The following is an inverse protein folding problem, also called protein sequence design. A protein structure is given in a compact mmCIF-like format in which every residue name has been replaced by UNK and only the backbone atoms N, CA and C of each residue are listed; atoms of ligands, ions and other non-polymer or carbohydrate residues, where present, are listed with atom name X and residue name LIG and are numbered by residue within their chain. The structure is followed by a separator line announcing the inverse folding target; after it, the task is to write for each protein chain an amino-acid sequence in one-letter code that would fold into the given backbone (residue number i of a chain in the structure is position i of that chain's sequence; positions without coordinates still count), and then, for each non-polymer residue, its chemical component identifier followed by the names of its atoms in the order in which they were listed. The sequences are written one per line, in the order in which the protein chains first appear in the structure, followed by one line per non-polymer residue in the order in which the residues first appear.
data_IF_099290493546
#
_entry.id   IF_099290493546
#
_cell.length_a   1.000
_cell.length_b   1.000
_cell.length_c   1.000
_cell.angle_alpha   90.00
_cell.angle_beta   90.00
_cell.angle_gamma   90.00
#
_symmetry.space_group_name_H-M   'P 1'
#
loop_
_entity.id
_entity.type
_entity.pdbx_description
1 polymer ?
#
# COMPACT_ATOMS: atom_id res chain seq x y z
N UNK A 1 16.14 -25.31 -21.87
CA UNK A 1 15.95 -24.35 -20.70
C UNK A 1 14.51 -25.08 -20.34
N UNK A 2 14.16 -24.97 -18.84
CA UNK A 2 13.02 -25.10 -18.08
C UNK A 2 11.90 -23.97 -18.55
N UNK A 3 11.04 -24.70 -19.36
CA UNK A 3 9.75 -23.44 -19.61
C UNK A 3 9.48 -22.42 -18.73
N UNK A 4 8.23 -21.71 -18.94
CA UNK A 4 7.89 -20.49 -17.59
C UNK A 4 6.50 -21.15 -17.11
N UNK A 5 6.25 -20.42 -16.40
CA UNK A 5 4.90 -21.36 -15.70
C UNK A 5 3.47 -21.15 -16.19
N UNK A 6 3.86 -20.10 -17.49
CA UNK A 6 2.65 -19.86 -18.49
C UNK A 6 2.94 -21.00 -19.61
N UNK A 7 4.05 -21.56 -20.09
CA UNK A 7 3.32 -22.36 -20.67
C UNK A 7 3.44 -24.04 -20.36
N UNK A 8 3.99 -24.68 -19.25
CA UNK A 8 3.41 -25.51 -17.96
C UNK A 8 2.39 -25.71 -18.21
N UNK A 9 1.21 -24.31 -17.58
CA UNK A 9 0.28 -24.22 -16.89
C UNK A 9 -1.02 -24.17 -18.41
N UNK A 10 -0.25 -23.57 -19.28
CA UNK A 10 -0.94 -24.21 -20.99
C UNK A 10 -1.07 -25.67 -21.27
N UNK A 11 -0.07 -26.14 -21.23
CA UNK A 11 0.32 -27.44 -21.58
C UNK A 11 -0.50 -28.41 -20.48
N UNK A 12 -0.17 -28.02 -19.21
CA UNK A 12 -0.31 -29.45 -18.46
C UNK A 12 -1.87 -29.08 -17.49
N UNK A 13 -2.42 -28.23 -17.54
CA UNK A 13 -3.43 -27.44 -17.02
C UNK A 13 -4.95 -28.22 -17.89
N UNK A 14 -5.14 -28.40 -19.39
CA UNK A 14 -6.18 -28.89 -19.44
C UNK A 14 -6.16 -30.46 -19.39
N UNK A 15 -5.11 -30.94 -19.20
CA UNK A 15 -5.22 -32.55 -18.53
C UNK A 15 -5.52 -32.80 -17.09
N UNK A 16 -5.76 -31.95 -16.07
CA UNK A 16 -6.08 -31.72 -14.93
C UNK A 16 -7.26 -31.55 -14.91
N UNK A 17 -7.68 -30.01 -15.82
CA UNK A 17 -9.60 -29.87 -16.13
C UNK A 17 -10.47 -31.23 -16.34
N UNK A 18 -9.73 -31.79 -17.46
CA UNK A 18 -10.63 -33.00 -18.31
C UNK A 18 -10.48 -34.26 -16.92
N UNK A 19 -9.26 -34.88 -16.33
CA UNK A 19 -9.54 -35.55 -15.38
C UNK A 19 -10.77 -35.12 -14.04
N UNK A 20 -11.30 -33.23 -13.81
CA UNK A 20 -11.86 -33.30 -12.90
C UNK A 20 -13.57 -33.23 -13.58
N UNK A 21 -13.11 -32.84 -15.00
CA UNK A 21 -14.37 -32.26 -15.43
C UNK A 21 -15.11 -33.75 -15.82
N UNK A 22 -14.59 -35.16 -16.05
CA UNK A 22 -14.77 -36.17 -16.44
C UNK A 22 -15.47 -36.85 -15.25
N UNK A 23 -15.01 -36.70 -14.33
CA UNK A 23 -16.00 -36.98 -12.46
C UNK A 23 -17.19 -36.14 -12.79
N UNK A 24 -17.39 -35.14 -12.93
CA UNK A 24 -18.86 -34.21 -12.98
C UNK A 24 -19.82 -34.84 -14.18
N UNK A 25 -19.07 -35.50 -15.52
CA UNK A 25 -19.96 -35.85 -16.30
C UNK A 25 -20.65 -37.45 -15.89
N UNK A 26 -20.00 -37.72 -14.88
CA UNK A 26 -20.34 -39.10 -14.96
C UNK A 26 -20.90 -39.04 -14.28
N UNK A 27 -21.17 -38.51 -13.19
CA UNK A 27 -21.70 -38.51 -11.72
C UNK A 27 -23.04 -37.52 -11.42
N UNK A 28 -23.09 -36.29 -12.14
CA UNK A 28 -23.83 -35.57 -12.02
C UNK A 28 -24.72 -34.90 -13.53
N UNK A 29 -25.53 -34.19 -13.42
CA UNK A 29 -26.76 -33.68 -14.39
C UNK A 29 -25.40 -32.66 -14.74
N UNK A 30 -25.72 -31.92 -16.54
CA UNK A 30 -24.76 -31.40 -16.89
C UNK A 30 -25.44 -29.87 -15.97
N UNK A 31 -24.17 -28.90 -15.75
CA UNK A 31 -24.59 -27.76 -15.41
C UNK A 31 -25.03 -28.07 -13.83
N UNK A 32 -24.52 -29.46 -13.16
CA UNK A 32 -25.43 -28.91 -11.80
C UNK A 32 -24.53 -28.16 -10.63
N UNK A 33 -25.40 -27.70 -9.78
CA UNK A 33 -24.80 -26.70 -8.55
C UNK A 33 -24.00 -27.57 -7.76
N UNK A 34 -23.21 -26.94 -6.78
CA UNK A 34 -22.61 -27.44 -6.04
C UNK A 34 -23.33 -28.41 -5.11
N UNK A 35 -24.93 -27.73 -5.16
CA UNK A 35 -25.69 -28.81 -3.67
C UNK A 35 -25.77 -30.45 -4.54
N UNK A 36 -26.23 -30.02 -5.46
CA UNK A 36 -26.43 -31.23 -6.45
C UNK A 36 -24.77 -32.41 -6.18
N UNK A 37 -23.58 -31.57 -6.81
CA UNK A 37 -22.04 -32.66 -6.76
C UNK A 37 -22.01 -32.98 -5.30
N UNK A 38 -22.43 -32.06 -4.11
CA UNK A 38 -22.44 -32.48 -2.86
C UNK A 38 -23.22 -33.99 -2.83
N UNK A 39 -24.59 -34.23 -3.03
CA UNK A 39 -24.85 -35.28 -2.83
C UNK A 39 -24.85 -36.35 -3.40
N UNK A 40 -24.49 -36.25 -5.01
CA UNK A 40 -23.55 -36.98 -5.92
C UNK A 40 -22.78 -37.80 -5.68
N UNK A 41 -21.52 -36.77 -5.12
CA UNK A 41 -20.48 -37.42 -4.72
C UNK A 41 -19.94 -37.82 -3.13
N UNK A 42 -21.30 -37.47 -2.59
CA UNK A 42 -21.20 -37.55 -0.79
C UNK A 42 -19.96 -37.00 0.03
N UNK A 43 -19.42 -35.51 -0.98
CA UNK A 43 -18.51 -34.99 -0.56
C UNK A 43 -18.73 -33.63 -0.14
N UNK A 44 -17.86 -32.76 1.14
CA UNK A 44 -18.43 -31.58 1.66
C UNK A 44 -18.62 -30.54 0.67
N UNK A 45 -18.80 -29.66 0.74
CA UNK A 45 -19.57 -28.12 0.04
C UNK A 45 -18.06 -27.30 -0.57
N UNK A 46 -16.96 -27.17 0.51
CA UNK A 46 -15.97 -26.75 0.22
C UNK A 46 -14.89 -28.01 -0.67
N UNK A 47 -15.02 -28.86 -0.56
CA UNK A 47 -14.37 -29.58 -1.87
C UNK A 47 -15.44 -29.85 -3.83
N UNK A 48 -16.57 -30.25 -2.86
CA UNK A 48 -17.79 -30.11 -4.27
C UNK A 48 -17.03 -28.37 -5.54
N UNK A 49 -17.23 -27.37 -4.59
CA UNK A 49 -17.14 -26.16 -5.47
C UNK A 49 -15.65 -26.19 -5.99
N UNK A 50 -14.53 -26.54 -5.18
CA UNK A 50 -12.68 -26.86 -5.55
C UNK A 50 -13.19 -27.73 -6.64
N UNK A 51 -14.07 -28.78 -6.53
CA UNK A 51 -13.90 -29.70 -7.99
C UNK A 51 -14.48 -29.05 -9.05
N UNK A 52 -15.34 -28.35 -9.22
CA UNK A 52 -16.40 -27.59 -9.91
C UNK A 52 -15.41 -26.29 -10.95
N UNK A 53 -14.72 -25.62 -10.07
CA UNK A 53 -13.94 -24.53 -10.21
C UNK A 53 -12.41 -25.35 -10.56
N UNK A 54 -12.01 -26.48 -10.49
CA UNK A 54 -11.08 -26.80 -11.23
C UNK A 54 -11.41 -27.54 -12.74
N UNK A 55 -12.51 -28.07 -12.98
CA UNK A 55 -13.08 -28.50 -13.93
C UNK A 55 -13.54 -27.49 -15.12
N UNK A 56 -13.80 -26.42 -14.57
CA UNK A 56 -14.34 -25.54 -15.61
C UNK A 56 -13.77 -24.20 -15.63
N UNK A 57 -13.18 -23.93 -15.06
CA UNK A 57 -12.06 -22.98 -14.40
C UNK A 57 -11.76 -22.39 -16.09
N UNK A 58 -11.83 -20.94 -16.48
CA UNK A 58 -11.62 -20.35 -17.45
C UNK A 58 -10.09 -19.71 -17.75
N UNK A 59 -9.53 -19.24 -16.16
CA UNK A 59 -8.50 -18.24 -16.30
C UNK A 59 -7.50 -19.35 -15.37
N UNK A 60 -6.11 -20.01 -16.43
CA UNK A 60 -5.03 -20.53 -15.85
C UNK A 60 -4.74 -20.56 -14.15
N UNK A 61 -4.60 -19.34 -14.18
CA UNK A 61 -3.81 -18.87 -12.11
C UNK A 61 -5.16 -19.08 -11.57
N UNK A 62 -6.36 -18.89 -11.46
CA UNK A 62 -7.54 -19.04 -10.88
C UNK A 62 -7.56 -20.45 -10.77
N UNK A 63 -7.76 -21.26 -11.63
CA UNK A 63 -8.19 -22.33 -11.58
C UNK A 63 -6.90 -23.53 -10.56
N UNK A 64 -5.63 -22.88 -10.70
CA UNK A 64 -4.84 -23.96 -9.72
C UNK A 64 -5.04 -23.36 -8.61
N UNK A 65 -4.92 -22.66 -7.91
CA UNK A 65 -6.02 -21.73 -6.70
C UNK A 65 -7.03 -22.50 -6.07
N UNK A 66 -7.78 -23.42 -7.27
CA UNK A 66 -9.13 -23.76 -6.69
C UNK A 66 -8.40 -25.09 -6.79
N UNK A 67 -7.32 -26.14 -6.82
CA UNK A 67 -6.74 -27.43 -6.87
C UNK A 67 -6.89 -28.14 -5.31
N UNK A 68 -8.18 -28.96 -5.06
CA UNK A 68 -8.15 -29.62 -3.67
C UNK A 68 -6.42 -30.04 -3.29
N UNK A 69 -6.65 -29.93 -1.42
CA UNK A 69 -5.30 -30.14 -0.74
C UNK A 69 -4.96 -31.83 -1.13
N UNK A 70 -3.79 -32.74 -0.93
CA UNK A 70 -4.01 -33.74 -0.87
C UNK A 70 -4.99 -34.65 0.02
N UNK A 71 -5.25 -33.91 0.76
CA UNK A 71 -6.41 -34.78 1.86
C UNK A 71 -7.58 -34.80 1.02
N UNK A 72 -7.63 -33.92 0.43
CA UNK A 72 -9.18 -33.52 -0.62
C UNK A 72 -9.15 -34.21 -1.85
N UNK A 73 -8.02 -34.29 -2.20
CA UNK A 73 -7.35 -35.16 -3.48
C UNK A 73 -8.23 -36.65 -2.88
N UNK A 74 -7.47 -37.25 -1.74
CA UNK A 74 -8.19 -38.51 -1.37
C UNK A 74 -9.15 -39.09 -0.96
N UNK A 75 -10.38 -37.81 0.09
CA UNK A 75 -11.08 -37.95 0.12
C UNK A 75 -11.97 -38.18 -1.30
N UNK A 76 -11.93 -37.01 -2.27
CA UNK A 76 -12.53 -37.38 -3.45
C UNK A 76 -12.04 -38.51 -3.82
N UNK A 77 -10.76 -39.31 -4.31
CA UNK A 77 -10.62 -40.42 -4.77
C UNK A 77 -11.64 -41.98 -4.08
N UNK A 78 -11.24 -41.53 -2.76
CA UNK A 78 -12.05 -43.06 -2.07
C UNK A 78 -13.93 -42.58 -2.21
N UNK A 79 -14.52 -41.34 -2.00
CA UNK A 79 -15.79 -41.50 -2.92
C UNK A 79 -16.04 -42.03 -4.11
N UNK A 80 -14.84 -41.73 -5.15
CA UNK A 80 -15.42 -42.66 -6.22
C UNK A 80 -14.74 -43.69 -6.44
N UNK A 81 -14.09 -44.69 -5.32
CA UNK A 81 -13.87 -45.97 -5.50
C UNK A 81 -14.91 -46.46 -4.94
N UNK A 82 -16.03 -45.94 -3.97
CA UNK A 82 -17.42 -46.97 -4.13
C UNK A 82 -18.55 -46.99 -5.12
N UNK A 83 -17.91 -46.61 -5.76
CA UNK A 83 -19.12 -46.02 -7.59
C UNK A 83 -18.62 -47.15 -8.47
N UNK A 84 -19.69 -47.60 -9.50
CA UNK A 84 -19.74 -48.78 -10.27
C UNK A 84 -18.96 -47.70 -11.10
N UNK A 85 -17.82 -47.96 -12.18
CA UNK A 85 -16.64 -47.52 -12.78
C UNK A 85 -15.75 -46.39 -12.34
N UNK A 86 -16.10 -46.11 -10.99
CA UNK A 86 -15.20 -44.99 -10.08
C UNK A 86 -13.66 -44.96 -9.67
N UNK A 87 -13.13 -46.28 -10.06
CA UNK A 87 -11.48 -46.75 -10.12
C UNK A 87 -10.72 -45.93 -11.20
N UNK A 88 -11.35 -46.01 -12.41
CA UNK A 88 -10.75 -45.19 -13.21
C UNK A 88 -10.76 -44.19 -12.90
N UNK A 89 -12.01 -43.40 -12.28
CA UNK A 89 -11.61 -42.03 -12.66
C UNK A 89 -10.67 -41.46 -11.09
N UNK A 90 -10.86 -42.37 -9.85
CA UNK A 90 -10.02 -42.06 -9.13
C UNK A 90 -8.68 -42.14 -9.36
N UNK A 91 -8.25 -42.68 -10.88
CA UNK A 91 -6.78 -43.03 -10.70
C UNK A 91 -6.55 -41.68 -11.75
N UNK A 92 -7.71 -41.63 -12.64
CA UNK A 92 -7.63 -40.14 -13.33
C UNK A 92 -7.28 -38.79 -12.61
N UNK A 93 -7.92 -38.73 -11.94
CA UNK A 93 -7.77 -37.07 -10.22
C UNK A 93 -6.31 -37.88 -9.72
N UNK A 94 -6.08 -38.66 -9.53
CA UNK A 94 -4.71 -38.90 -8.11
C UNK A 94 -3.30 -38.53 -9.63
N UNK A 95 -3.83 -38.79 -10.61
CA UNK A 95 -2.69 -38.51 -11.66
C UNK A 95 -3.08 -36.86 -11.87
N UNK A 96 -3.66 -36.64 -12.05
CA UNK A 96 -3.71 -34.73 -12.50
C UNK A 96 -3.74 -34.58 -11.19
N UNK A 97 -3.79 -34.74 -9.63
CA UNK A 97 -3.11 -33.84 -8.62
C UNK A 97 -1.41 -34.00 -8.41
N UNK A 98 -0.74 -35.48 -9.04
CA UNK A 98 0.65 -35.34 -9.46
C UNK A 98 0.89 -34.52 -10.09
N UNK A 99 0.25 -34.37 -11.49
CA UNK A 99 0.61 -33.34 -12.71
C UNK A 99 0.89 -32.13 -12.14
N UNK A 100 0.11 -31.74 -10.84
CA UNK A 100 -0.45 -30.47 -10.30
C UNK A 100 0.82 -30.58 -9.58
N UNK A 101 1.21 -31.33 -8.67
CA UNK A 101 2.86 -31.38 -7.42
C UNK A 101 4.06 -31.01 -8.29
N UNK A 102 3.65 -31.85 -9.96
CA UNK A 102 5.12 -31.54 -10.82
C UNK A 102 5.20 -30.28 -10.65
N UNK A 103 3.96 -29.56 -11.16
CA UNK A 103 4.21 -28.12 -11.89
C UNK A 103 4.46 -27.12 -10.39
N UNK A 104 3.93 -27.17 -9.10
CA UNK A 104 4.39 -27.23 -7.77
C UNK A 104 5.80 -26.95 -7.97
N UNK A 105 6.57 -28.53 -7.84
CA UNK A 105 7.97 -28.87 -7.76
C UNK A 105 8.86 -27.94 -8.04
N UNK A 106 8.62 -28.06 -10.23
CA UNK A 106 9.49 -27.31 -10.73
C UNK A 106 9.24 -25.47 -10.61
N UNK A 107 8.28 -25.26 -10.36
CA UNK A 107 8.11 -23.89 -10.07
C UNK A 107 8.12 -22.81 -9.40
N UNK A 108 7.97 -23.86 -8.30
CA UNK A 108 7.78 -22.99 -6.88
C UNK A 108 8.16 -24.47 -5.54
N UNK A 109 8.49 -23.35 -4.22
CA UNK A 109 9.26 -24.27 -3.16
C UNK A 109 7.72 -24.69 -2.26
N UNK A 110 7.23 -24.56 -2.73
CA UNK A 110 5.50 -24.87 -2.18
C UNK A 110 3.96 -24.36 -2.58
N UNK A 111 2.96 -24.39 -2.45
CA UNK A 111 1.74 -24.39 -3.04
C UNK A 111 1.84 -23.27 -2.57
N UNK A 112 1.91 -22.56 -1.51
CA UNK A 112 1.75 -20.96 -1.25
C UNK A 112 2.32 -19.84 -2.07
N UNK A 113 3.59 -20.78 -2.56
CA UNK A 113 4.51 -19.66 -3.25
C UNK A 113 4.05 -20.17 -4.60
N UNK A 114 3.23 -20.51 -5.31
CA UNK A 114 2.80 -21.13 -6.39
C UNK A 114 1.88 -20.65 -6.22
N UNK A 115 0.77 -20.43 -5.52
CA UNK A 115 -0.01 -19.08 -5.23
C UNK A 115 0.19 -17.19 -5.24
N UNK A 116 1.39 -16.95 -4.70
CA UNK A 116 1.77 -16.08 -4.68
C UNK A 116 2.51 -15.88 -6.62
N UNK A 117 3.36 -16.71 -7.01
CA UNK A 117 3.24 -16.36 -8.40
C UNK A 117 2.04 -16.22 -9.75
N UNK A 118 1.39 -17.14 -8.99
CA UNK A 118 -0.14 -16.64 -9.82
C UNK A 118 -0.84 -15.72 -9.82
N UNK A 119 -0.65 -14.88 -8.66
CA UNK A 119 -1.76 -14.09 -8.47
C UNK A 119 -0.96 -12.54 -8.88
N UNK A 120 1.08 -12.87 -8.64
CA UNK A 120 1.38 -11.75 -9.34
C UNK A 120 1.18 -11.38 -10.74
N UNK A 121 1.03 -12.48 -11.36
CA UNK A 121 1.05 -12.64 -12.84
C UNK A 121 -1.02 -12.15 -13.45
N UNK A 122 -1.88 -12.68 -12.53
CA UNK A 122 -3.41 -12.10 -12.79
C UNK A 122 -3.43 -10.39 -12.44
N UNK A 123 -2.47 -9.93 -11.73
CA UNK A 123 -3.46 -8.82 -10.94
C UNK A 123 -4.42 -8.23 -10.75
N UNK A 124 -4.75 -9.47 -9.45
CA UNK A 124 -6.04 -9.06 -8.82
C UNK A 124 -5.96 -8.04 -7.44
N UNK A 125 -6.63 -7.24 -7.24
CA UNK A 125 -6.14 -6.19 -6.54
C UNK A 125 -6.37 -6.90 -4.97
N UNK A 126 -7.06 -7.58 -4.83
CA UNK A 126 -7.66 -8.10 -3.61
C UNK A 126 -6.72 -8.97 -2.71
N UNK A 127 -6.08 -9.96 -4.19
CA UNK A 127 -4.82 -10.31 -3.76
C UNK A 127 -3.59 -9.70 -3.21
N UNK A 128 -3.11 -8.65 -4.12
CA UNK A 128 -2.06 -7.97 -3.64
C UNK A 128 -2.02 -7.18 -2.39
N UNK A 129 -3.87 -7.06 -2.20
CA UNK A 129 -4.00 -6.32 -0.69
C UNK A 129 -3.78 -7.29 0.24
N UNK A 130 -3.87 -8.39 0.07
CA UNK A 130 -4.21 -9.38 1.20
C UNK A 130 -2.68 -9.56 1.61
N UNK A 131 -1.62 -10.11 0.38
CA UNK A 131 -0.34 -9.77 0.47
C UNK A 131 0.30 -8.98 1.35
N UNK A 132 -0.17 -7.43 1.00
CA UNK A 132 0.33 -6.66 2.27
C UNK A 132 -0.15 -6.53 2.97
N UNK A 133 -0.90 -7.10 3.52
CA UNK A 133 -1.74 -7.04 4.88
C UNK A 133 -0.70 -8.42 5.95
N UNK A 134 -0.37 -9.51 4.98
CA UNK A 134 0.74 -10.63 5.61
C UNK A 134 2.11 -10.03 6.15
N UNK A 135 2.47 -8.62 5.13
CA UNK A 135 3.72 -8.39 5.40
C UNK A 135 3.74 -7.25 6.47
N UNK A 136 2.70 -6.56 6.42
CA UNK A 136 1.97 -5.27 7.64
C UNK A 136 2.30 -5.97 9.05
N UNK A 137 2.09 -7.26 9.35
CA UNK A 137 1.68 -8.21 10.34
C UNK A 137 3.13 -8.97 10.69
N UNK A 138 3.90 -9.62 9.65
CA UNK A 138 5.55 -9.44 9.68
C UNK A 138 5.89 -8.40 10.40
N UNK A 139 6.00 -6.99 9.56
CA UNK A 139 6.74 -5.77 10.05
C UNK A 139 6.08 -4.95 11.40
N UNK A 140 5.17 -5.56 11.52
CA UNK A 140 4.26 -5.21 12.70
C UNK A 140 5.65 -5.83 14.18
N UNK A 141 5.13 -7.28 13.63
CA UNK A 141 6.46 -7.85 14.65
C UNK A 141 7.34 -7.80 14.96
N UNK A 142 8.10 -7.47 13.78
CA UNK A 142 9.78 -7.67 13.28
C UNK A 142 10.06 -6.27 14.38
N UNK A 143 9.55 -4.74 13.71
CA UNK A 143 9.90 -2.96 14.12
C UNK A 143 9.23 -2.93 15.27
N UNK A 144 8.01 -3.93 15.97
CA UNK A 144 7.75 -3.73 17.45
C UNK A 144 6.78 -2.36 17.02
N UNK A 145 5.92 -2.04 16.17
CA UNK A 145 5.24 -0.79 16.34
C UNK A 145 3.93 -0.88 14.79
N UNK A 146 3.09 -0.67 14.98
CA UNK A 146 2.04 -0.42 14.06
C UNK A 146 1.51 0.94 14.16
N UNK A 147 1.28 1.38 13.52
CA UNK A 147 -0.20 2.58 13.23
C UNK A 147 -1.45 1.76 12.60
N UNK A 148 -2.84 2.56 12.59
CA UNK A 148 -3.89 2.33 12.31
C UNK A 148 -3.99 3.08 10.75
N UNK A 149 -3.57 4.37 11.09
CA UNK A 149 -3.56 4.90 9.79
C UNK A 149 -2.48 5.92 10.04
N UNK A 150 -1.57 5.98 8.20
CA UNK A 150 -0.34 7.27 8.09
C UNK A 150 -1.02 8.32 7.90
N UNK A 151 -1.07 9.69 8.03
CA UNK A 151 -1.36 10.67 8.05
C UNK A 151 -0.62 11.30 6.94
N UNK A 152 -0.54 12.13 5.50
CA UNK A 152 0.28 12.96 4.94
C UNK A 152 -0.44 14.02 4.32
N UNK A 153 -0.11 15.30 4.76
CA UNK A 153 -0.71 16.18 4.37
C UNK A 153 0.16 17.33 3.50
N UNK A 154 0.47 17.22 2.19
CA UNK A 154 1.31 18.13 1.48
C UNK A 154 0.25 19.47 0.74
N UNK A 155 0.11 20.70 1.78
CA UNK A 155 -0.02 21.99 0.90
C UNK A 155 0.38 22.72 0.35
N UNK A 156 0.83 23.29 -1.01
CA UNK A 156 1.35 24.05 -1.81
C UNK A 156 0.74 25.06 -2.23
N UNK A 157 1.35 26.73 -1.62
CA UNK A 157 1.27 27.84 -1.96
C UNK A 157 2.10 28.67 -2.61
N UNK A 158 2.04 29.61 -3.53
CA UNK A 158 3.05 30.10 -3.86
C UNK A 158 3.64 31.40 -2.68
N UNK A 159 4.79 30.98 -2.79
CA UNK A 159 5.38 31.89 -1.85
C UNK A 159 5.14 33.44 -1.86
N UNK A 160 4.72 34.04 -0.93
CA UNK A 160 5.02 35.34 -0.98
C UNK A 160 6.31 36.28 -0.43
N UNK A 161 7.13 35.67 -0.63
CA UNK A 161 8.90 35.69 -0.32
C UNK A 161 9.43 36.04 -1.75
N UNK A 162 9.17 35.11 -2.32
CA UNK A 162 10.17 35.22 -3.87
C UNK A 162 9.29 34.63 -4.94
N UNK A 163 9.02 35.42 -5.66
CA UNK A 163 8.46 35.21 -6.96
C UNK A 163 8.93 34.16 -7.64
N UNK A 164 8.13 33.18 -8.05
CA UNK A 164 8.03 31.98 -9.11
C UNK A 164 8.48 30.76 -8.29
N UNK A 165 8.39 30.97 -6.47
CA UNK A 165 8.42 30.28 -5.47
C UNK A 165 7.52 29.77 -5.14
N UNK A 166 7.47 28.08 -4.25
CA UNK A 166 6.09 27.76 -3.73
C UNK A 166 7.04 27.15 -1.74
N UNK A 167 5.80 28.02 -1.11
CA UNK A 167 5.92 26.94 0.39
C UNK A 167 4.95 25.93 0.26
N UNK A 168 5.56 25.05 1.09
CA UNK A 168 5.02 23.77 1.41
C UNK A 168 4.67 23.58 3.12
N UNK A 169 2.84 23.48 2.90
CA UNK A 169 2.77 22.84 4.50
C UNK A 169 3.05 21.66 4.80
N UNK A 170 3.69 20.91 5.23
CA UNK A 170 3.32 19.70 5.63
C UNK A 170 2.87 19.16 6.88
N UNK A 171 2.53 18.21 6.96
CA UNK A 171 1.79 17.52 8.04
C UNK A 171 1.70 15.77 8.30
N UNK A 172 2.23 15.62 9.20
CA UNK A 172 2.67 13.95 9.02
C UNK A 172 2.03 13.57 10.15
N UNK A 173 1.25 12.39 10.49
CA UNK A 173 0.14 11.84 11.64
C UNK A 173 0.41 10.44 11.38
N UNK A 174 0.84 9.94 12.95
CA UNK A 174 0.83 8.51 13.20
C UNK A 174 -0.41 8.35 13.78
N UNK A 175 -1.99 7.91 13.78
CA UNK A 175 -3.32 7.26 14.22
C UNK A 175 -3.24 6.12 14.53
N UNK A 176 -3.39 6.17 15.65
CA UNK A 176 -3.59 4.99 16.22
C UNK A 176 -2.60 3.96 16.42
N UNK A 177 -1.62 4.54 16.66
CA UNK A 177 -0.26 3.85 16.82
C UNK A 177 -0.13 3.21 17.69
N UNK A 178 0.18 1.95 17.66
CA UNK A 178 0.38 1.10 19.19
C UNK A 178 1.90 0.54 18.96
N UNK A 179 2.55 0.36 19.97
CA UNK A 179 3.68 -0.19 20.24
C UNK A 179 3.83 -1.88 21.31
N UNK A 180 4.14 -3.26 19.83
CA UNK A 180 4.00 -4.18 20.28
C UNK A 180 5.00 -4.54 21.06
N UNK A 181 6.40 -3.91 21.24
CA UNK A 181 7.24 -4.02 22.20
C UNK A 181 7.72 -2.91 23.02
N UNK A 182 8.36 -3.23 24.09
CA UNK A 182 8.33 -1.51 25.12
C UNK A 182 9.32 -1.21 25.09
N UNK A 183 10.47 -1.11 24.68
CA UNK A 183 11.55 -0.75 24.69
C UNK A 183 12.05 -0.30 23.00
N UNK A 184 11.15 -0.02 22.40
CA UNK A 184 11.15 0.46 21.09
C UNK A 184 11.19 1.95 20.94
N UNK A 185 12.60 2.85 20.32
CA UNK A 185 12.25 3.90 19.65
C UNK A 185 12.35 4.11 18.49
N UNK A 186 11.33 4.64 18.04
CA UNK A 186 10.57 5.37 16.86
C UNK A 186 11.09 6.41 16.16
N UNK A 187 11.41 6.34 14.92
CA UNK A 187 11.48 7.24 13.68
C UNK A 187 10.13 7.83 13.57
N UNK A 188 9.22 9.22 13.86
CA UNK A 188 8.31 9.66 13.58
C UNK A 188 8.53 10.69 12.77
N UNK A 189 9.88 11.23 12.41
CA UNK A 189 9.91 12.31 11.86
C UNK A 189 11.22 12.53 11.09
N UNK A 190 11.94 12.38 10.07
CA UNK A 190 12.67 12.78 9.08
C UNK A 190 12.55 13.61 7.38
N UNK A 191 13.08 14.95 7.65
CA UNK A 191 12.73 15.16 6.80
C UNK A 191 14.15 16.09 5.66
N UNK A 192 14.26 15.21 4.48
CA UNK A 192 15.24 15.99 3.82
C UNK A 192 14.44 16.00 2.17
N UNK A 193 15.44 17.41 2.06
CA UNK A 193 15.09 17.94 0.83
C UNK A 193 16.87 17.85 0.15
N UNK A 194 15.93 17.28 -1.25
CA UNK A 194 17.04 16.88 -2.00
C UNK A 194 16.77 17.61 -3.31
N UNK A 195 18.14 18.38 -4.02
CA UNK A 195 17.99 18.42 -5.37
C UNK A 195 18.67 16.93 -6.43
N UNK A 196 18.45 17.42 -7.75
CA UNK A 196 18.77 16.43 -8.58
C UNK A 196 20.44 15.92 -8.56
N UNK A 197 21.46 16.82 -7.55
CA UNK A 197 22.52 16.46 -7.57
C UNK A 197 22.44 15.99 -6.17
N UNK A 198 21.22 15.27 -5.78
CA UNK A 198 21.49 14.91 -4.10
C UNK A 198 22.05 15.44 -3.41
N UNK A 199 22.11 17.04 -3.51
CA UNK A 199 22.77 17.52 -2.61
C UNK A 199 21.90 18.23 -0.81
N UNK A 200 21.84 17.66 0.05
CA UNK A 200 20.63 18.04 0.73
C UNK A 200 20.81 20.11 1.18
N UNK A 201 19.07 20.40 0.66
CA UNK A 201 19.06 22.11 0.95
C UNK A 201 18.39 22.27 2.36
N UNK A 202 18.52 22.91 3.36
CA UNK A 202 18.24 23.50 4.26
C UNK A 202 17.03 24.71 4.31
N UNK A 203 16.07 24.33 4.10
CA UNK A 203 15.01 25.58 4.01
C UNK A 203 14.94 26.09 5.32
N UNK A 204 14.10 27.13 5.16
CA UNK A 204 13.53 27.61 6.60
C UNK A 204 12.65 26.80 6.88
N UNK A 205 11.92 26.33 8.01
CA UNK A 205 11.30 25.67 8.64
C UNK A 205 10.78 26.62 9.49
N UNK A 206 9.19 26.47 9.57
CA UNK A 206 8.89 27.24 10.94
C UNK A 206 7.19 25.99 11.33
N UNK A 207 7.61 25.72 12.45
CA UNK A 207 6.22 24.94 13.09
C UNK A 207 4.70 25.79 13.22
N UNK A 208 4.15 24.90 12.53
CA UNK A 208 2.70 25.32 12.64
C UNK A 208 1.83 25.78 14.15
N UNK A 209 2.43 25.07 14.56
CA UNK A 209 2.38 25.26 16.71
C UNK A 209 3.49 25.99 17.47
N UNK A 210 4.33 27.00 17.28
CA UNK A 210 5.42 27.06 18.14
C UNK A 210 4.97 26.92 18.98
N UNK A 211 4.16 27.10 19.89
CA UNK A 211 4.10 27.04 21.53
C UNK A 211 4.00 25.89 22.16
N UNK A 212 3.65 24.44 21.33
CA UNK A 212 3.85 22.90 21.22
C UNK A 212 5.10 22.41 20.92
N UNK A 213 5.69 22.91 19.73
CA UNK A 213 6.87 23.36 19.58
C UNK A 213 7.82 23.50 20.92
N UNK A 214 8.44 24.73 21.93
CA UNK A 214 8.84 24.81 22.60
C UNK A 214 8.87 24.07 23.74
N UNK A 215 7.56 23.50 23.80
CA UNK A 215 7.21 22.45 25.05
C UNK A 215 7.75 20.87 24.89
N UNK A 216 7.79 20.85 23.63
CA UNK A 216 8.07 19.45 23.22
C UNK A 216 9.84 19.39 22.72
N UNK A 217 10.28 20.01 23.22
CA UNK A 217 11.90 19.73 22.89
C UNK A 217 12.09 20.57 21.28
N UNK A 218 11.66 21.15 20.67
CA UNK A 218 11.52 21.53 19.53
C UNK A 218 10.79 20.73 18.35
N UNK A 219 10.47 19.52 19.29
CA UNK A 219 9.52 18.40 17.62
C UNK A 219 8.56 19.63 17.89
N UNK A 220 7.61 19.60 15.94
CA UNK A 220 6.82 20.24 15.53
C UNK A 220 5.19 19.65 15.72
N UNK A 221 4.75 18.89 17.15
CA UNK A 221 3.56 18.31 17.36
C UNK A 221 2.44 19.35 17.39
N UNK A 222 1.46 18.95 16.59
CA UNK A 222 0.18 19.30 16.68
C UNK A 222 -0.26 18.80 17.90
N UNK A 223 -0.49 19.63 18.88
CA UNK A 223 -1.16 19.24 20.18
C UNK A 223 -2.69 19.00 20.57
N UNK A 224 -3.65 20.11 19.87
CA UNK A 224 -4.98 20.04 19.68
C UNK A 224 -5.23 18.99 18.45
N UNK A 225 -4.40 17.85 17.51
CA UNK A 225 -4.94 16.81 17.16
C UNK A 225 -3.92 15.36 17.53
N UNK A 226 -3.31 15.59 18.59
CA UNK A 226 -2.70 14.68 19.24
C UNK A 226 -2.91 14.32 20.38
N UNK A 227 -2.91 13.01 20.99
CA UNK A 227 -3.78 12.01 21.79
C UNK A 227 -2.75 13.10 23.53
N UNK A 228 -4.01 12.68 24.14
CA UNK A 228 -3.84 13.61 25.90
C UNK A 228 -3.85 12.07 26.43
N UNK A 229 -2.69 12.24 27.60
CA UNK A 229 -1.40 12.48 27.53
C UNK A 229 -0.74 12.94 26.48
N UNK A 230 0.40 13.83 25.79
CA UNK A 230 1.43 13.69 24.95
C UNK A 230 1.66 13.12 25.08
N UNK A 231 2.09 12.76 23.82
CA UNK A 231 3.65 11.31 23.42
C UNK A 231 4.58 11.80 23.71
N UNK A 232 5.54 11.12 24.67
CA UNK A 232 6.79 11.32 24.72
C UNK A 232 7.66 11.41 23.42
N UNK A 233 8.28 12.41 23.54
CA UNK A 233 9.35 12.65 21.81
C UNK A 233 10.63 13.22 22.24
N UNK A 234 11.73 12.97 21.76
CA UNK A 234 12.67 13.40 21.58
C UNK A 234 13.43 13.90 20.28
N UNK A 235 14.25 14.79 19.85
CA UNK A 235 14.41 15.68 19.17
C UNK A 235 16.20 15.61 18.72
N UNK A 236 16.91 14.80 17.76
CA UNK A 236 17.98 14.55 18.10
C UNK A 236 18.81 15.01 16.88
N UNK A 237 19.86 15.88 16.55
CA UNK A 237 20.60 15.96 15.48
C UNK A 237 21.36 14.44 14.54
N UNK A 238 21.13 14.56 13.33
CA UNK A 238 21.76 13.89 12.39
C UNK A 238 22.44 14.47 11.66
N UNK A 239 23.44 13.42 10.47
CA UNK A 239 24.54 14.11 9.48
C UNK A 239 23.48 14.48 8.53
N UNK A 240 24.19 15.69 7.88
CA UNK A 240 23.98 16.45 7.03
C UNK A 240 23.13 17.16 7.36
N UNK A 241 22.88 17.74 8.74
CA UNK A 241 22.52 19.17 9.34
C UNK A 241 20.71 18.21 9.28
N UNK A 242 20.23 17.25 9.57
CA UNK A 242 18.98 16.17 9.54
C UNK A 242 18.42 16.45 10.97
N UNK A 243 17.29 16.07 11.49
CA UNK A 243 16.78 16.07 12.48
C UNK A 243 16.01 15.06 12.39
N UNK A 244 16.27 14.29 13.82
CA UNK A 244 15.43 13.00 14.06
C UNK A 244 14.63 13.34 15.13
N UNK A 245 13.30 13.30 15.09
CA UNK A 245 12.00 13.05 16.13
C UNK A 245 11.54 11.97 16.22
N UNK A 246 12.26 11.28 17.34
CA UNK A 246 11.73 10.01 18.21
C UNK A 246 10.44 9.99 19.05
N UNK A 247 10.13 9.01 19.02
CA UNK A 247 9.18 8.49 19.91
C UNK A 247 9.67 7.65 21.41
N UNK A 248 9.69 7.82 22.28
CA UNK A 248 10.35 7.67 23.31
C UNK A 248 9.38 6.34 23.88
N UNK A 249 10.35 5.04 24.83
CA UNK A 249 9.34 3.74 25.21
C UNK A 249 7.77 4.14 26.39
N UNK A 250 7.15 3.54 25.58
CA UNK A 250 5.71 3.77 26.54
C UNK A 250 5.22 2.44 26.67
N UNK A 251 4.02 2.19 27.21
CA UNK A 251 3.21 1.25 27.55
C UNK A 251 3.41 0.89 25.90
N UNK A 252 2.99 -0.98 26.02
CA UNK A 252 2.71 -1.42 25.01
C UNK A 252 1.08 -2.06 24.88
N UNK A 253 0.75 -2.81 23.47
CA UNK A 253 -0.81 -2.85 23.48
C UNK A 253 -1.61 -1.83 23.01
N UNK A 254 -2.98 -1.89 23.60
CA UNK A 254 -3.82 -0.80 23.52
C UNK A 254 -3.80 -0.29 24.51
N UNK A 255 -3.33 -0.29 25.38
CA UNK A 255 -2.97 0.70 26.71
C UNK A 255 -2.00 1.52 26.49
N UNK A 256 -1.23 1.49 25.63
CA UNK A 256 -0.48 2.69 24.88
C UNK A 256 -0.56 3.38 23.88
N UNK A 257 -1.80 2.92 22.90
CA UNK A 257 -2.41 3.02 21.72
C UNK A 257 -2.12 4.66 22.17
N UNK A 258 -1.28 5.89 20.81
CA UNK A 258 -1.95 6.76 20.53
C UNK A 258 -1.65 7.84 19.66
N UNK A 259 -2.46 8.47 19.31
CA UNK A 259 -2.19 9.73 17.81
C UNK A 259 -1.06 10.56 18.29
N UNK A 260 -0.65 10.83 17.08
CA UNK A 260 0.50 12.00 17.23
C UNK A 260 0.24 12.28 15.54
N UNK A 261 0.40 13.91 15.64
CA UNK A 261 -0.01 15.10 14.37
C UNK A 261 1.39 16.16 14.77
N UNK A 262 2.30 15.86 13.63
CA UNK A 262 3.13 16.75 13.58
C UNK A 262 3.20 17.73 12.47
N UNK A 263 3.03 19.29 12.46
CA UNK A 263 3.20 20.42 11.29
C UNK A 263 4.02 21.47 11.15
N UNK A 264 4.81 21.48 9.96
CA UNK A 264 5.70 22.60 9.45
C UNK A 264 5.13 23.05 8.29
N UNK A 265 5.65 24.52 8.36
CA UNK A 265 5.69 25.13 7.00
C UNK A 265 7.12 25.14 6.38
N UNK A 266 7.24 25.04 5.28
CA UNK A 266 9.15 25.31 4.75
C UNK A 266 8.57 25.67 3.71
N UNK A 267 8.99 26.97 3.48
CA UNK A 267 9.00 28.51 3.26
C UNK A 267 10.48 28.23 1.95
N UNK A 268 9.60 28.95 0.75
CA UNK A 268 10.38 29.23 -0.29
C UNK A 268 11.53 27.57 -1.04
N UNK A 269 10.76 26.91 -0.59
CA UNK A 269 10.65 25.02 -1.17
C UNK A 269 11.38 24.42 -2.85
N UNK A 270 10.85 25.22 -3.58
CA UNK A 270 11.40 25.10 -4.55
C UNK A 270 10.68 25.92 -5.96
N UNK A 271 11.13 25.86 -6.89
CA UNK A 271 10.46 27.39 -7.96
C UNK A 271 9.33 25.56 -8.50
N UNK A 272 8.39 26.88 -8.95
CA UNK A 272 7.19 26.69 -9.27
C UNK A 272 6.83 26.07 -10.84
N UNK A 273 8.24 26.38 -11.71
CA UNK A 273 8.43 25.89 -13.37
C UNK A 273 9.62 25.75 -13.35
N UNK A 274 10.02 24.88 -14.28
CA UNK A 274 11.00 23.65 -14.65
C UNK A 274 12.12 24.80 -15.21
N UNK A 275 13.31 24.39 -14.97
CA UNK A 275 14.25 24.43 -14.93
C UNK A 275 15.87 23.70 -15.84
N UNK A 276 16.99 24.46 -16.21
CA UNK A 276 17.62 23.11 -16.96
C UNK A 276 18.23 22.07 -16.26
N UNK A 277 18.15 22.32 -14.76
CA UNK A 277 18.59 20.98 -13.85
C UNK A 277 17.21 20.54 -13.43
N UNK A 278 16.18 20.99 -13.50
CA UNK A 278 14.95 21.09 -12.05
C UNK A 278 13.51 20.63 -13.64
N UNK A 279 13.24 19.51 -13.49
CA UNK A 279 12.06 19.40 -14.76
C UNK A 279 10.79 18.71 -14.11
N UNK A 280 10.99 18.36 -13.37
CA UNK A 280 10.15 17.09 -12.78
C UNK A 280 10.19 16.97 -10.78
N UNK A 281 9.11 17.53 -10.03
CA UNK A 281 8.55 17.44 -9.36
C UNK A 281 7.82 16.03 -8.18
N UNK A 282 8.39 15.52 -7.09
CA UNK A 282 8.19 14.81 -6.47
C UNK A 282 7.95 14.80 -4.95
N UNK A 283 6.40 14.97 -4.88
CA UNK A 283 5.49 15.18 -3.69
C UNK A 283 4.99 14.06 -2.72
N UNK A 284 5.78 13.54 -1.62
CA UNK A 284 5.48 12.43 -0.95
C UNK A 284 5.75 12.69 0.25
N UNK A 285 5.37 11.23 0.77
CA UNK A 285 6.07 10.69 1.93
C UNK A 285 6.61 9.09 2.06
N UNK A 286 7.85 8.81 2.35
CA UNK A 286 8.44 7.83 3.09
C UNK A 286 7.51 6.64 3.84
N UNK A 287 6.64 5.45 3.23
CA UNK A 287 6.20 4.72 4.70
C UNK A 287 7.17 3.58 5.22
N UNK A 288 7.73 4.42 6.18
CA UNK A 288 8.65 3.74 6.84
C UNK A 288 8.03 2.86 8.17
N UNK A 289 6.12 3.09 8.98
CA UNK A 289 5.88 2.44 9.90
C UNK A 289 4.74 1.83 9.81
N UNK A 290 5.03 0.69 9.80
CA UNK A 290 3.72 -0.80 9.25
C UNK A 290 2.50 0.17 9.63
N UNK A 291 1.56 0.21 8.90
CA UNK A 291 -0.04 0.54 9.11
C UNK A 291 -0.95 -0.12 8.10
N UNK A 292 -1.74 0.20 8.84
CA UNK A 292 -3.50 -0.50 7.95
C UNK A 292 -3.71 0.75 6.78
N UNK A 293 -3.51 1.77 6.72
CA UNK A 293 -4.29 2.61 5.60
C UNK A 293 -3.38 3.87 5.85
N UNK A 294 -2.91 4.26 4.73
CA UNK A 294 -1.84 5.63 4.43
C UNK A 294 -3.19 6.65 3.52
N UNK A 295 -3.51 7.34 4.31
CA UNK A 295 -4.24 8.29 3.64
C UNK A 295 -3.31 9.77 3.00
N UNK A 296 -2.59 9.69 1.78
CA UNK A 296 -1.93 10.85 1.47
C UNK A 296 -2.73 12.45 1.11
N UNK A 297 -3.32 13.44 1.94
CA UNK A 297 -4.02 14.78 0.61
C UNK A 297 -2.84 15.43 0.21
N UNK A 298 -2.98 15.64 -0.60
CA UNK A 298 -2.35 16.30 -2.13
C UNK A 298 -3.08 18.10 -2.28
N UNK A 299 -2.26 19.05 -1.37
CA UNK A 299 -3.48 20.03 -1.84
C UNK A 299 -2.46 21.73 -3.09
N UNK A 300 -3.09 21.73 -3.76
CA UNK A 300 -2.40 22.39 -4.63
C UNK A 300 -3.01 23.68 -5.08
N UNK A 301 -2.39 25.02 -4.86
CA UNK A 301 -2.73 26.09 -4.46
C UNK A 301 -3.43 26.08 -6.54
N UNK A 302 -4.33 26.69 -6.56
CA UNK A 302 -4.45 26.86 -8.02
C UNK A 302 -3.72 27.83 -9.02
N UNK A 303 -3.01 28.48 -8.84
CA UNK A 303 -1.85 29.47 -9.53
C UNK A 303 -0.17 28.68 -9.82
N UNK A 304 -0.37 27.34 -9.24
CA UNK A 304 0.94 26.70 -8.94
C UNK A 304 0.28 25.39 -10.30
N UNK A 305 1.45 25.21 -10.99
CA UNK A 305 1.07 24.35 -12.03
C UNK A 305 -0.13 23.47 -12.88
N UNK A 306 -0.14 24.75 -12.83
CA UNK A 306 -1.57 24.53 -14.09
C UNK A 306 -1.11 23.52 -15.40
N UNK A 307 -2.61 23.07 -15.34
CA UNK A 307 -2.41 22.25 -17.52
C UNK A 307 -1.10 20.91 -16.84
N UNK A 308 -0.92 20.10 -15.51
CA UNK A 308 0.23 19.48 -15.43
C UNK A 308 -0.78 18.16 -15.01
N UNK A 309 -0.78 16.90 -15.44
CA UNK A 309 -0.55 15.69 -15.34
C UNK A 309 -0.08 15.11 -14.04
N UNK A 310 -0.29 14.84 -12.74
CA UNK A 310 -0.43 13.98 -11.74
C UNK A 310 -0.62 12.53 -11.64
N UNK A 311 0.60 11.85 -11.62
CA UNK A 311 0.64 10.66 -11.55
C UNK A 311 1.18 10.16 -9.97
N UNK A 312 0.41 8.92 -9.41
CA UNK A 312 0.64 8.44 -8.59
C UNK A 312 1.96 7.29 -8.86
N UNK A 313 3.21 7.44 -7.74
CA UNK A 313 4.04 6.83 -8.02
C UNK A 313 4.94 6.19 -6.72
N UNK A 314 4.39 5.10 -6.87
CA UNK A 314 5.18 4.41 -5.80
C UNK A 314 6.63 3.36 -5.64
N UNK A 315 7.86 3.70 -5.38
CA UNK A 315 9.41 3.10 -5.55
C UNK A 315 9.73 2.39 -4.32
N UNK A 316 10.09 1.36 -4.11
CA UNK A 316 10.50 0.78 -3.09
C UNK A 316 12.05 1.15 -2.95
N UNK A 317 12.37 1.36 -1.66
CA UNK A 317 13.63 2.30 -0.87
C UNK A 317 14.51 1.01 -0.81
N UNK A 318 14.64 0.00 -1.51
CA UNK A 318 15.73 -0.86 -0.93
C UNK A 318 16.95 -0.55 -1.14
N UNK A 319 17.06 0.32 -2.62
CA UNK A 319 18.31 0.22 -3.33
C UNK A 319 18.61 1.92 -2.57
N UNK A 320 17.76 3.01 -2.25
CA UNK A 320 18.40 4.27 -1.93
C UNK A 320 17.02 5.00 -1.53
N UNK A 321 16.86 5.64 -0.61
CA UNK A 321 15.72 6.62 -0.08
C UNK A 321 15.47 7.44 -1.06
N UNK A 322 16.37 7.97 -1.44
CA UNK A 322 17.02 9.36 -1.75
C UNK A 322 16.80 9.72 -3.77
N UNK A 323 16.67 8.32 -4.33
CA UNK A 323 16.32 7.97 -5.84
C UNK A 323 15.28 7.84 -6.07
N UNK A 324 14.60 8.35 -7.11
CA UNK A 324 13.19 8.29 -7.46
C UNK A 324 13.42 7.34 -8.99
N UNK A 325 14.30 6.41 -9.20
CA UNK A 325 14.49 5.71 -10.58
C UNK A 325 13.13 4.72 -11.15
N UNK A 326 12.67 4.74 -12.09
CA UNK A 326 11.83 4.35 -12.99
C UNK A 326 11.72 2.38 -12.19
N UNK A 327 13.25 1.84 -12.23
CA UNK A 327 13.33 0.81 -11.81
C UNK A 327 13.28 0.29 -10.61
N UNK A 328 13.13 1.48 -9.51
CA UNK A 328 12.37 0.87 -8.33
C UNK A 328 11.13 1.45 -8.05
N UNK A 329 9.73 1.01 -9.15
CA UNK A 329 8.72 1.00 -9.27
C UNK A 329 7.73 0.26 -8.85
N UNK A 330 7.08 0.00 -8.03
CA UNK A 330 6.78 -1.00 -7.37
C UNK A 330 5.16 -1.16 -7.91
N UNK A 331 4.63 -2.15 -8.53
CA UNK A 331 3.50 -1.95 -9.23
C UNK A 331 2.24 -2.08 -7.37
N UNK A 332 1.62 -1.16 -8.05
CA UNK A 332 0.41 -1.07 -7.08
C UNK A 332 -0.76 -0.05 -7.80
N UNK A 333 -2.31 -0.55 -7.63
CA UNK A 333 -3.32 0.22 -8.20
C UNK A 333 -4.00 0.75 -7.53
N UNK A 334 -3.72 1.46 -6.29
CA UNK A 334 -3.77 2.89 -6.09
C UNK A 334 -4.68 3.39 -6.95
N UNK A 335 -4.81 4.63 -6.77
CA UNK A 335 -4.91 5.45 -7.81
C UNK A 335 -4.84 7.36 -6.80
N UNK A 336 -4.51 8.06 -7.43
CA UNK A 336 -4.72 9.35 -7.16
C UNK A 336 -6.01 10.32 -7.49
N UNK A 337 -7.16 10.47 -6.61
CA UNK A 337 -8.16 10.73 -7.02
C UNK A 337 -8.35 12.01 -6.38
N UNK A 338 -8.67 12.70 -7.48
CA UNK A 338 -9.07 14.48 -7.68
C UNK A 338 -10.25 14.88 -7.15
N UNK A 339 -10.51 15.06 -5.72
CA UNK A 339 -11.34 15.46 -4.85
C UNK A 339 -12.04 16.63 -5.25
N UNK A 340 -11.17 17.32 -5.93
CA UNK A 340 -11.85 19.07 -6.27
C UNK A 340 -11.28 20.42 -5.79
N UNK A 341 -11.80 20.97 -6.16
CA UNK A 341 -11.75 22.40 -5.30
C UNK A 341 -11.85 22.47 -3.85
N UNK A 342 -11.52 22.94 -2.89
CA UNK A 342 -11.51 23.39 -1.71
C UNK A 342 -11.82 22.68 -0.43
N UNK A 343 -11.77 22.25 0.28
CA UNK A 343 -12.02 21.22 1.13
C UNK A 343 -13.25 20.46 1.54
N UNK A 344 -14.48 20.39 0.74
CA UNK A 344 -15.88 20.66 0.57
C UNK A 344 -15.99 18.80 0.96
N UNK A 345 -15.03 17.98 -0.21
CA UNK A 345 -14.88 16.69 -0.20
C UNK A 345 -13.88 15.86 0.91
N UNK A 346 -13.44 16.73 1.64
CA UNK A 346 -12.11 16.26 2.43
C UNK A 346 -12.50 15.13 3.64
N UNK A 347 -13.56 15.21 4.23
CA UNK A 347 -14.17 14.32 5.01
C UNK A 347 -13.44 12.77 4.50
N UNK A 348 -12.98 12.06 5.61
CA UNK A 348 -12.47 10.63 5.33
C UNK A 348 -12.87 9.36 6.59
N UNK A 349 -13.63 8.83 6.39
CA UNK A 349 -13.54 7.85 7.66
C UNK A 349 -13.31 7.71 8.21
N UNK A 350 -12.03 7.14 8.00
CA UNK A 350 -11.38 6.58 8.83
C UNK A 350 -10.19 7.73 10.00
N UNK A 351 -10.48 8.93 9.51
CA UNK A 351 -10.00 9.91 9.82
C UNK A 351 -10.93 11.22 10.64
N UNK A 352 -11.50 10.91 11.61
CA UNK A 352 -12.81 11.66 12.06
C UNK A 352 -12.24 13.16 12.35
N UNK A 353 -12.57 14.36 12.38
CA UNK A 353 -12.29 15.72 12.33
C UNK A 353 -10.81 15.78 10.98
N UNK A 354 -10.54 15.02 10.25
CA UNK A 354 -9.34 15.47 9.52
C UNK A 354 -10.20 16.74 8.56
N UNK A 355 -11.32 16.86 8.11
CA UNK A 355 -11.83 18.25 7.17
C UNK A 355 -11.05 19.11 8.35
N UNK A 356 -11.79 19.09 9.55
CA UNK A 356 -11.41 20.32 10.21
C UNK A 356 -10.12 20.42 10.96
N UNK A 357 -9.18 20.07 10.73
CA UNK A 357 -7.62 19.90 11.27
C UNK A 357 -7.07 20.28 10.12
N UNK A 358 -7.40 20.16 8.82
CA UNK A 358 -6.96 20.86 7.41
C UNK A 358 -7.30 22.04 7.13
N UNK A 359 -8.74 22.53 7.35
CA UNK A 359 -9.60 23.92 7.36
C UNK A 359 -8.61 24.63 8.55
N UNK A 360 -8.45 24.50 9.89
CA UNK A 360 -7.77 24.88 11.22
C UNK A 360 -6.16 25.24 10.36
N UNK A 361 -5.49 24.48 10.19
CA UNK A 361 -3.97 24.69 9.80
C UNK A 361 -4.17 25.58 8.26
N UNK A 362 -4.68 25.30 7.51
CA UNK A 362 -4.80 26.35 6.07
C UNK A 362 -5.26 28.13 6.72
N UNK A 363 -6.34 27.91 7.93
CA UNK A 363 -6.61 29.72 8.15
C UNK A 363 -5.21 30.01 9.21
N UNK A 364 -4.89 29.00 9.69
CA UNK A 364 -3.25 29.36 10.74
C UNK A 364 -2.20 30.15 9.77
N UNK A 365 -2.37 30.13 8.26
CA UNK A 365 -1.27 30.40 7.73
C UNK A 365 -1.95 31.40 6.61
N UNK A 366 -3.05 31.56 7.24
CA UNK A 366 -3.65 32.38 6.15
C UNK A 366 -3.80 32.07 5.12
N UNK A 367 -4.28 30.82 4.66
CA UNK A 367 -4.15 30.36 3.41
C UNK A 367 -5.72 30.12 2.84
N UNK A 368 -6.78 30.39 2.00
CA UNK A 368 -8.32 30.04 1.51
C UNK A 368 -7.74 28.46 1.39
N UNK A 369 -8.34 28.23 1.87
CA UNK A 369 -8.89 26.62 1.59
C UNK A 369 -9.81 26.38 -0.11
N UNK A 370 -10.52 27.30 -0.86
CA UNK A 370 -11.13 27.44 -1.85
C UNK A 370 -10.23 27.57 -3.18
N UNK A 371 -8.96 28.11 -2.66
CA UNK A 371 -7.79 28.48 -3.44
C UNK A 371 -7.15 27.33 -3.66
N UNK A 372 -7.36 26.08 -3.34
CA UNK A 372 -6.62 24.87 -3.78
C UNK A 372 -7.74 23.21 -4.55
N UNK A 373 -7.00 23.04 -5.06
CA UNK A 373 -7.26 21.79 -5.67
C UNK A 373 -6.58 20.74 -4.86
N UNK A 374 -7.89 19.95 -4.51
CA UNK A 374 -7.27 18.45 -3.60
C UNK A 374 -7.25 17.12 -4.03
N UNK A 375 -5.92 16.90 -4.36
CA UNK A 375 -6.48 15.39 -4.56
C UNK A 375 -6.11 14.47 -3.37
N UNK A 376 -6.40 12.89 -3.05
CA UNK A 376 -6.61 11.87 -2.26
C UNK A 376 -5.76 11.01 -2.80
N UNK A 377 -4.84 10.23 -1.98
CA UNK A 377 -4.04 8.82 -2.21
C UNK A 377 -5.03 7.85 -0.47
N UNK A 378 -5.60 6.82 -0.86
CA UNK A 378 -6.14 5.86 -0.03
C UNK A 378 -5.31 4.44 -0.49
N UNK A 379 -4.36 4.38 0.33
CA UNK A 379 -3.56 3.08 0.15
C UNK A 379 -3.63 1.77 1.11
N UNK A 380 -4.56 0.85 1.37
CA UNK A 380 -4.54 0.03 2.17
C UNK A 380 -3.01 -0.77 2.33
N UNK A 381 -2.35 -1.00 3.59
CA UNK A 381 -1.21 -1.39 4.15
C UNK A 381 -0.13 -1.52 3.24
N UNK A 382 -0.15 0.16 2.54
CA UNK A 382 1.04 0.44 2.15
C UNK A 382 1.95 -0.12 2.26
N UNK A 383 3.20 -0.13 1.15
CA UNK A 383 4.59 -1.10 1.21
C UNK A 383 5.47 -0.83 1.73
N UNK A 384 6.39 -1.53 2.15
CA UNK A 384 7.20 -1.21 3.29
C UNK A 384 8.15 -1.56 2.83
N UNK A 385 10.05 -0.85 3.39
CA UNK A 385 10.00 0.59 2.80
C UNK A 385 9.75 0.86 1.63
N UNK A 386 8.69 1.88 1.22
CA UNK A 386 8.56 2.38 0.25
C UNK A 386 8.22 4.09 0.04
N UNK A 387 8.65 4.19 -1.10
CA UNK A 387 7.69 6.13 -0.86
C UNK A 387 6.90 5.93 -1.85
N UNK A 388 5.86 6.95 -1.14
CA UNK A 388 4.34 7.11 -2.33
C UNK A 388 4.48 8.72 -2.83
N UNK A 389 4.86 8.72 -3.96
CA UNK A 389 4.96 9.95 -4.44
C UNK A 389 3.90 10.47 -5.30
N UNK A 390 3.67 11.77 -5.38
CA UNK A 390 2.92 12.50 -6.74
C UNK A 390 4.00 12.90 -7.73
N UNK A 391 4.06 12.34 -8.79
CA UNK A 391 5.08 13.05 -9.90
C UNK A 391 4.51 13.87 -10.72
N UNK A 392 4.86 14.47 -11.13
CA UNK A 392 4.62 15.51 -12.81
C UNK A 392 5.73 16.63 -13.04
N UNK A 393 5.26 16.64 -14.07
CA UNK A 393 6.61 17.79 -14.86
C UNK A 393 6.01 19.18 -14.19
N UNK A 394 7.42 19.77 -14.25
CA UNK A 394 6.85 21.33 -13.79
C UNK A 394 7.13 22.18 -15.21
N UNK A 395 5.82 22.85 -14.80
CA UNK A 395 5.23 24.00 -16.22
C UNK A 395 6.89 24.93 -16.56
N UNK A 396 7.11 24.86 -18.00
CA UNK A 396 8.25 25.88 -18.87
C UNK A 396 7.05 27.38 -17.90
N UNK A 397 9.12 27.75 -17.61
CA UNK A 397 8.96 28.98 -17.46
C UNK A 397 7.79 30.14 -18.48
N UNK A 398 6.71 31.20 -17.75
CA UNK A 398 6.33 32.24 -19.00
C UNK A 398 7.25 33.09 -19.34
N UNK A 399 7.30 33.22 -20.60
CA UNK A 399 8.47 34.24 -21.49
C UNK A 399 8.20 35.85 -21.03
N UNK A 400 9.17 35.96 -20.65
CA UNK A 400 8.58 37.29 -20.08
C UNK A 400 9.00 37.81 -18.72
N UNK A 401 8.78 36.55 -17.48
CA UNK A 401 8.65 36.86 -15.86
C UNK A 401 9.61 37.35 -15.49
#
# INVERSE_FOLDING_TARGET
MPGTLQDDLAQRLPLIQDAFAAVLETYCEPGAGITAICENLGIHRKLAWQVRGVAFGSDPFKTIRMMPSRAGIQTLAEALAIRAGGDALAARVRHAAATFEAIVNEHAEDRASLEMLAEASEGDDQSEVRWREQAFRGNSFIFGVQARVLVTVLALHPSSRRNGWFDLMQVRGLVGLTRVRPDIRWLVGQSVIMDDHAVARQPVREALDPAATAVMNGVPVLSEFSSTPAPRLARTPAPGGMMHDELLPAPVGQAGQQTIYMGEVIRDLGQAFATADDRVAHFGCAVRTPAQLLVYDHLVHRELFRGVERELCVFGELHSPATFDDSDLLSTRERLVRLGPGLSRARCAELPGHHDMLRTLLARLGWNADDFEHFRVRMPYPPLPSSVMIRHDLPEPRPGG
#
